data_IF_347053984107
#
_entry.id   IF_347053984107
#
_cell.length_a   1.000
_cell.length_b   1.000
_cell.length_c   1.000
_cell.angle_alpha   90.00
_cell.angle_beta   90.00
_cell.angle_gamma   90.00
#
_symmetry.space_group_name_H-M   'P 1'
#
loop_
_entity.id
_entity.type
_entity.pdbx_description
1 polymer ?
#
# COMPACT_ATOMS: atom_id res chain seq x y z
N UNK A 1 -7.52 -9.78 -12.09
CA UNK A 1 -6.39 -9.12 -12.24
C UNK A 1 -5.05 -9.65 -12.70
N UNK A 2 -4.31 -10.21 -13.63
CA UNK A 2 -3.06 -11.13 -13.75
C UNK A 2 -1.90 -10.56 -13.48
N UNK A 3 -1.27 -11.23 -12.71
CA UNK A 3 0.19 -10.75 -12.47
C UNK A 3 0.66 -9.63 -13.61
N UNK A 4 1.01 -10.45 -14.33
CA UNK A 4 1.54 -9.69 -15.56
C UNK A 4 0.81 -7.93 -15.91
N UNK A 5 -0.72 -7.92 -15.65
CA UNK A 5 -0.74 -6.33 -15.40
C UNK A 5 -0.64 -5.59 -14.44
N UNK A 6 0.04 -5.71 -13.73
CA UNK A 6 0.45 -5.68 -12.52
C UNK A 6 1.83 -5.05 -12.45
N UNK A 7 3.10 -5.66 -13.28
CA UNK A 7 4.54 -5.55 -13.37
C UNK A 7 4.85 -3.86 -13.29
N UNK A 8 6.28 -3.52 -13.19
CA UNK A 8 6.60 -2.05 -13.78
C UNK A 8 6.81 -2.34 -15.32
N UNK A 9 6.81 -1.20 -15.61
CA UNK A 9 7.21 -0.93 -17.33
C UNK A 9 8.75 -1.38 -17.51
N UNK A 10 9.22 -0.32 -16.06
CA UNK A 10 10.95 -0.37 -16.01
C UNK A 10 11.26 -1.73 -15.74
N UNK A 11 12.35 -1.88 -17.04
CA UNK A 11 12.91 -3.62 -17.08
C UNK A 11 13.44 -3.52 -15.19
N UNK A 12 14.03 -4.69 -14.79
CA UNK A 12 13.77 -4.75 -13.44
C UNK A 12 15.11 -5.07 -13.23
N UNK A 13 16.22 -4.96 -13.90
CA UNK A 13 17.85 -4.52 -13.81
C UNK A 13 17.75 -2.95 -14.16
N UNK A 14 17.28 -2.15 -14.36
CA UNK A 14 17.33 -0.76 -14.53
C UNK A 14 16.67 -0.45 -13.14
N UNK A 15 15.94 -0.88 -12.69
CA UNK A 15 15.22 -0.52 -11.52
C UNK A 15 16.27 -0.60 -9.96
N UNK A 16 16.38 -2.41 -10.75
CA UNK A 16 17.75 -2.23 -9.22
C UNK A 16 18.94 -1.55 -9.05
N UNK A 17 19.27 -1.21 -10.39
CA UNK A 17 20.35 -0.23 -10.22
C UNK A 17 20.01 0.97 -9.51
N UNK A 18 18.80 1.58 -9.16
CA UNK A 18 18.43 3.12 -8.77
C UNK A 18 18.29 2.58 -7.13
N UNK A 19 18.02 4.28 -6.84
CA UNK A 19 18.04 4.33 -5.02
C UNK A 19 16.53 4.65 -5.16
N UNK A 20 15.07 3.90 -5.15
CA UNK A 20 14.16 4.36 -5.35
C UNK A 20 13.81 4.76 -3.91
N UNK A 21 13.06 5.76 -3.33
CA UNK A 21 11.98 5.95 -1.92
C UNK A 21 10.32 6.12 -2.35
N UNK A 22 10.14 5.81 -1.56
CA UNK A 22 8.68 6.81 -1.11
C UNK A 22 9.00 8.58 -1.42
N UNK A 23 8.08 8.91 -2.71
CA UNK A 23 8.14 10.44 -2.52
C UNK A 23 6.57 11.20 -1.34
N UNK A 24 6.75 11.94 -0.83
CA UNK A 24 5.86 12.41 0.03
C UNK A 24 5.34 14.21 -0.52
N UNK A 25 6.80 14.18 -1.38
CA UNK A 25 6.53 15.98 -1.79
C UNK A 25 5.07 16.71 -2.24
N UNK A 26 4.09 17.03 -1.93
CA UNK A 26 2.81 17.54 -1.84
C UNK A 26 3.09 18.28 -2.97
N UNK A 27 2.17 17.60 -4.62
CA UNK A 27 1.71 18.45 -5.43
C UNK A 27 1.21 19.74 -4.98
N UNK A 28 1.96 20.84 -5.52
CA UNK A 28 1.03 22.14 -4.71
C UNK A 28 0.74 23.29 -6.45
N UNK A 29 -0.46 23.59 -6.89
CA UNK A 29 -1.80 22.43 -7.18
C UNK A 29 -1.42 21.26 -7.21
N UNK A 30 -2.67 20.26 -7.20
CA UNK A 30 -2.46 18.79 -7.77
C UNK A 30 -2.30 19.13 -9.00
N UNK A 31 -1.53 18.13 -9.34
CA UNK A 31 -1.18 17.64 -11.00
C UNK A 31 -2.18 16.76 -11.62
N UNK A 32 -2.08 17.05 -12.77
CA UNK A 32 -2.21 15.89 -13.64
C UNK A 32 -1.19 15.11 -14.15
N UNK A 33 -0.96 13.83 -13.91
CA UNK A 33 -0.40 12.94 -14.51
C UNK A 33 -0.88 12.00 -15.63
N UNK A 34 -0.59 11.56 -16.70
CA UNK A 34 -0.73 10.63 -17.84
C UNK A 34 0.02 9.24 -17.16
N UNK A 35 0.19 8.09 -16.87
CA UNK A 35 0.57 6.59 -16.27
C UNK A 35 0.11 5.86 -17.24
N UNK A 36 1.01 4.90 -17.65
CA UNK A 36 1.19 4.00 -18.61
C UNK A 36 1.22 2.41 -17.73
N UNK A 37 0.75 1.95 -18.35
CA UNK A 37 0.59 0.31 -17.70
C UNK A 37 0.79 -0.48 -18.44
N UNK A 38 1.53 -1.79 -18.12
CA UNK A 38 2.06 -3.20 -19.18
C UNK A 38 0.97 -3.15 -20.13
N UNK A 39 0.01 -3.01 -20.14
CA UNK A 39 -1.15 -3.57 -21.15
C UNK A 39 -0.99 -2.19 -22.20
N UNK A 40 -0.15 -1.46 -22.49
CA UNK A 40 0.50 -0.76 -23.21
C UNK A 40 -1.03 0.74 -23.54
N UNK A 41 -1.98 0.86 -22.30
CA UNK A 41 -2.58 1.50 -22.43
C UNK A 41 -2.30 2.51 -21.08
N UNK A 42 -2.51 3.97 -21.14
CA UNK A 42 -2.54 5.13 -20.72
C UNK A 42 -3.26 6.23 -19.65
N UNK A 43 -3.95 6.35 -18.73
CA UNK A 43 -5.01 6.68 -18.22
C UNK A 43 -4.11 8.16 -17.52
N UNK A 44 -5.19 9.27 -17.47
CA UNK A 44 -4.99 10.04 -16.48
C UNK A 44 -5.44 10.10 -15.42
N UNK A 45 -4.40 10.71 -14.40
CA UNK A 45 -4.75 10.47 -12.89
C UNK A 45 -4.39 11.81 -11.97
N UNK A 46 -5.22 12.19 -11.20
CA UNK A 46 -4.68 13.52 -10.18
C UNK A 46 -3.86 12.89 -8.94
N UNK A 47 -2.76 13.43 -8.89
CA UNK A 47 -1.91 13.47 -8.19
C UNK A 47 -1.34 14.32 -6.97
N UNK A 48 -1.58 13.95 -5.51
CA UNK A 48 -1.21 15.14 -4.69
C UNK A 48 -0.35 14.89 -4.32
N UNK A 49 0.71 14.17 -4.74
CA UNK A 49 2.31 14.16 -4.69
C UNK A 49 3.27 14.31 -5.72
N UNK A 50 4.01 15.27 -6.11
CA UNK A 50 4.74 15.73 -7.49
C UNK A 50 5.34 14.78 -7.60
N UNK A 51 4.71 14.36 -9.36
CA UNK A 51 5.64 13.21 -10.23
C UNK A 51 6.65 14.17 -11.01
N UNK A 52 7.26 12.93 -11.90
CA UNK A 52 8.33 12.97 -13.10
C UNK A 52 8.31 11.96 -14.29
N UNK A 53 8.30 11.92 -15.10
CA UNK A 53 8.23 11.14 -16.11
C UNK A 53 9.13 9.76 -15.68
N UNK A 54 10.04 10.04 -14.80
CA UNK A 54 10.77 8.86 -14.16
C UNK A 54 10.39 7.71 -12.74
N UNK A 55 9.08 8.45 -12.47
CA UNK A 55 8.13 8.22 -11.16
C UNK A 55 7.74 6.88 -11.60
N UNK A 56 7.34 5.71 -10.71
CA UNK A 56 6.73 4.69 -10.69
C UNK A 56 5.22 4.62 -9.70
N UNK A 57 4.48 4.72 -10.07
CA UNK A 57 3.05 4.89 -9.08
C UNK A 57 2.02 4.00 -8.78
N UNK A 58 1.60 3.52 -7.55
CA UNK A 58 0.31 2.81 -7.89
C UNK A 58 -0.96 3.56 -7.91
N UNK A 59 -1.89 2.92 -8.38
CA UNK A 59 -3.43 3.93 -8.34
C UNK A 59 -4.06 2.89 -7.32
N UNK A 60 -4.68 4.32 -7.18
CA UNK A 60 -6.13 3.99 -5.52
C UNK A 60 -7.54 3.42 -6.47
N UNK A 61 -8.47 2.87 -5.22
CA UNK A 61 -9.20 2.70 -5.79
C UNK A 61 -10.40 3.36 -6.59
N UNK A 62 -11.16 2.55 -7.64
CA UNK A 62 -11.97 3.18 -8.11
C UNK A 62 -12.29 2.79 -10.05
N UNK A 63 -11.52 1.75 -10.43
CA UNK A 63 -11.52 1.22 -11.93
C UNK A 63 -11.12 0.26 -12.45
N UNK A 64 -10.83 0.02 -13.53
CA UNK A 64 -10.28 -0.76 -14.16
C UNK A 64 -8.84 -1.52 -13.96
N UNK A 65 -7.76 -0.29 -13.25
CA UNK A 65 -6.76 0.25 -12.96
C UNK A 65 -6.50 0.01 -11.41
N UNK A 66 -7.41 -0.16 -10.70
CA UNK A 66 -7.04 -0.25 -9.10
C UNK A 66 -6.23 -1.37 -8.65
N UNK A 67 -5.08 -0.46 -7.70
CA UNK A 67 -4.25 -1.40 -7.08
C UNK A 67 -2.71 -1.61 -8.08
N UNK A 68 -3.35 -1.72 -9.16
CA UNK A 68 -2.16 -1.70 -10.65
C UNK A 68 -0.94 -0.69 -10.20
N UNK A 69 0.09 -1.38 -10.55
CA UNK A 69 1.24 -0.36 -10.78
C UNK A 69 1.52 0.37 -12.27
N UNK A 70 2.15 1.42 -12.53
CA UNK A 70 2.37 1.82 -13.53
C UNK A 70 3.04 2.96 -13.54
N UNK A 71 3.82 3.41 -15.17
CA UNK A 71 4.75 4.77 -14.84
C UNK A 71 4.51 6.01 -15.39
N UNK A 72 4.53 7.30 -14.75
CA UNK A 72 4.25 8.38 -15.62
C UNK A 72 4.69 8.84 -16.99
N UNK A 73 3.88 9.28 -17.67
CA UNK A 73 4.52 9.36 -19.22
C UNK A 73 4.52 11.13 -19.44
N UNK A 74 3.77 11.99 -19.09
CA UNK A 74 3.61 12.98 -18.82
C UNK A 74 2.89 13.59 -17.45
N UNK A 75 3.64 14.92 -17.15
CA UNK A 75 2.84 15.79 -15.81
C UNK A 75 2.18 17.20 -16.23
N UNK A 76 1.06 17.53 -15.74
CA UNK A 76 0.57 18.44 -16.75
C UNK A 76 -0.30 19.59 -16.22
N UNK A 77 -0.46 20.58 -16.36
CA UNK A 77 -2.19 21.01 -15.22
C UNK A 77 -3.00 21.20 -15.26
N UNK A 78 -4.26 21.11 -14.55
CA UNK A 78 -5.50 20.36 -14.61
C UNK A 78 -6.34 21.25 -15.81
N UNK A 79 -6.25 20.87 -16.28
CA UNK A 79 -6.72 21.24 -17.82
C UNK A 79 -8.23 20.43 -18.03
N UNK A 80 -8.47 19.23 -18.13
CA UNK A 80 -9.85 18.80 -18.68
C UNK A 80 -9.96 17.38 -17.50
N UNK A 81 -10.60 17.23 -16.57
CA UNK A 81 -10.53 16.24 -15.21
C UNK A 81 -11.88 16.11 -15.10
N UNK A 82 -12.89 15.36 -15.18
CA UNK A 82 -14.53 14.89 -14.75
C UNK A 82 -14.17 14.34 -13.19
N UNK A 83 -15.13 14.55 -12.25
CA UNK A 83 -14.38 13.78 -10.95
C UNK A 83 -14.63 12.09 -10.48
N UNK A 84 -14.89 11.67 -11.67
CA UNK A 84 -15.16 9.73 -11.57
C UNK A 84 -14.49 8.98 -12.36
N UNK A 85 -13.94 10.06 -13.32
CA UNK A 85 -12.58 9.13 -14.40
C UNK A 85 -11.25 9.34 -13.58
N UNK A 86 -10.95 10.31 -12.64
CA UNK A 86 -9.99 10.58 -12.14
C UNK A 86 -9.82 10.39 -10.72
N UNK A 87 -9.32 8.88 -11.05
CA UNK A 87 -8.75 8.39 -9.80
C UNK A 87 -7.27 9.23 -9.33
N UNK A 88 -7.25 8.90 -7.89
CA UNK A 88 -5.66 9.43 -7.66
C UNK A 88 -4.62 8.71 -7.75
N UNK A 89 -3.71 8.79 -7.68
CA UNK A 89 -2.77 7.92 -7.49
C UNK A 89 -2.48 7.99 -5.86
N UNK A 90 -1.38 6.80 -5.17
CA UNK A 90 -1.71 6.32 -3.71
C UNK A 90 -0.61 6.18 -3.27
N UNK A 91 0.86 5.84 -3.91
CA UNK A 91 1.93 5.83 -3.96
C UNK A 91 2.54 6.08 -5.20
N UNK A 92 3.61 6.90 -5.03
CA UNK A 92 4.54 7.42 -6.09
C UNK A 92 5.77 7.00 -5.37
N UNK A 93 6.98 6.74 -6.15
CA UNK A 93 8.08 6.25 -5.90
C UNK A 93 8.97 7.13 -7.04
N UNK A 94 10.07 7.26 -6.59
CA UNK A 94 11.07 8.39 -6.95
C UNK A 94 12.30 8.04 -6.84
N UNK A 95 13.26 8.53 -7.55
CA UNK A 95 14.78 8.17 -7.23
C UNK A 95 15.20 9.26 -7.34
N UNK A 96 16.83 8.95 -6.73
CA UNK A 96 17.84 9.84 -6.13
C UNK A 96 17.26 10.81 -5.10
N UNK A 97 16.75 10.44 -3.86
CA UNK A 97 16.07 11.07 -2.96
C UNK A 97 17.94 12.15 -2.61
N UNK A 98 17.08 13.10 -1.82
CA UNK A 98 17.71 13.88 -0.78
C UNK A 98 17.15 14.02 0.46
N UNK A 99 18.10 14.76 1.49
CA UNK A 99 18.05 14.73 2.65
C UNK A 99 16.16 15.20 3.04
N UNK A 100 16.16 15.98 2.40
CA UNK A 100 14.59 16.79 2.57
C UNK A 100 13.78 15.96 2.36
N UNK A 101 13.87 15.08 1.53
CA UNK A 101 13.24 14.02 0.78
C UNK A 101 12.59 13.09 1.88
N UNK A 102 14.12 12.23 2.74
CA UNK A 102 13.38 11.60 3.16
C UNK A 102 13.22 11.96 4.36
N UNK A 103 13.57 12.81 5.23
CA UNK A 103 12.65 13.48 6.47
C UNK A 103 11.07 13.86 5.86
N UNK A 104 10.75 13.68 5.13
CA UNK A 104 8.93 14.45 4.99
C UNK A 104 8.46 12.27 5.19
N UNK A 105 9.26 11.60 5.13
CA UNK A 105 8.70 10.48 5.37
C UNK A 105 9.07 9.93 6.46
N UNK A 106 9.41 10.80 7.79
CA UNK A 106 9.84 10.74 9.14
C UNK A 106 8.97 11.32 9.69
N UNK A 107 8.52 12.44 8.66
CA UNK A 107 7.02 13.20 9.38
C UNK A 107 5.81 12.55 9.20
N UNK A 108 5.67 11.71 7.71
CA UNK A 108 4.37 11.21 7.37
C UNK A 108 4.33 10.13 8.50
N UNK A 109 5.15 9.10 8.27
CA UNK A 109 4.71 7.86 9.32
C UNK A 109 4.27 8.17 10.61
N UNK A 110 4.96 9.64 11.32
CA UNK A 110 4.75 10.20 12.71
C UNK A 110 3.23 10.84 12.44
N UNK A 111 2.96 11.53 11.89
CA UNK A 111 1.45 11.92 12.01
C UNK A 111 0.32 10.98 11.16
N UNK A 112 0.49 9.73 11.78
CA UNK A 112 -0.72 8.84 11.92
C UNK A 112 -1.66 9.04 13.14
N UNK A 113 -2.14 10.48 13.16
CA UNK A 113 -3.05 10.26 13.86
C UNK A 113 -4.03 9.51 13.86
N UNK A 114 -4.40 8.41 14.82
CA UNK A 114 -5.45 7.27 15.15
C UNK A 114 -6.75 8.20 14.61
N UNK A 115 -6.84 9.31 15.08
CA UNK A 115 -8.23 10.08 14.94
C UNK A 115 -8.38 10.54 13.72
N UNK A 116 -7.59 11.03 12.99
CA UNK A 116 -7.60 11.31 11.54
C UNK A 116 -7.67 10.13 10.49
N UNK A 117 -7.75 9.04 10.96
CA UNK A 117 -7.44 8.19 9.99
C UNK A 117 -8.88 7.41 9.42
N UNK A 118 -10.06 8.43 9.87
CA UNK A 118 -11.52 8.07 9.05
C UNK A 118 -12.18 9.27 8.33
N UNK A 119 -11.11 10.49 8.48
CA UNK A 119 -11.99 11.63 8.33
C UNK A 119 -11.66 11.65 6.78
N UNK A 120 -11.25 11.14 5.67
CA UNK A 120 -10.96 11.99 4.11
C UNK A 120 -12.17 11.57 3.94
N UNK A 121 -12.56 12.90 3.67
CA UNK A 121 -13.83 13.18 3.57
C UNK A 121 -14.52 12.82 2.11
N UNK A 122 -14.31 12.10 0.89
CA UNK A 122 -14.40 12.14 -0.31
C UNK A 122 -15.23 10.80 -0.95
N UNK A 123 -15.07 9.75 -0.10
CA UNK A 123 -15.54 8.12 -0.32
C UNK A 123 -16.24 7.56 0.88
N UNK A 124 -16.98 6.90 1.07
CA UNK A 124 -18.28 6.29 2.34
C UNK A 124 -17.23 5.05 2.55
N UNK A 125 -15.73 5.06 2.01
CA UNK A 125 -15.10 3.81 2.28
C UNK A 125 -13.57 4.43 3.18
N UNK A 126 -13.47 3.97 4.49
CA UNK A 126 -11.71 4.03 5.20
C UNK A 126 -10.97 3.05 4.31
N UNK A 127 -9.84 3.65 3.71
CA UNK A 127 -8.46 3.25 3.45
C UNK A 127 -7.89 3.30 4.46
N UNK A 128 -7.95 1.98 5.75
CA UNK A 128 -7.32 2.04 6.95
C UNK A 128 -5.90 0.97 6.13
N UNK A 129 -6.13 0.19 5.87
CA UNK A 129 -5.50 -0.83 4.52
C UNK A 129 -3.93 0.16 4.31
N UNK A 130 -4.57 0.78 3.38
CA UNK A 130 -4.14 1.61 2.50
C UNK A 130 -3.04 2.79 3.16
N UNK A 131 -3.45 3.09 3.82
CA UNK A 131 -2.24 3.99 5.50
C UNK A 131 -1.55 3.23 5.62
N UNK A 132 -1.57 2.09 6.23
CA UNK A 132 -1.14 1.17 7.22
C UNK A 132 -0.03 0.81 6.06
N UNK A 133 -0.21 0.22 4.88
CA UNK A 133 0.81 -0.11 3.94
C UNK A 133 1.63 1.15 3.61
N UNK A 134 1.11 2.53 3.49
CA UNK A 134 2.20 3.54 3.64
C UNK A 134 2.83 4.06 4.64
N UNK A 135 2.56 3.71 5.89
CA UNK A 135 3.48 3.59 7.08
C UNK A 135 4.53 2.34 7.05
N UNK A 136 4.35 1.58 6.87
CA UNK A 136 5.58 0.46 6.19
C UNK A 136 6.20 0.46 5.07
N UNK A 137 5.76 1.47 4.01
CA UNK A 137 6.78 1.60 3.05
C UNK A 137 7.40 3.10 3.60
N UNK A 138 6.79 4.16 4.31
CA UNK A 138 7.56 4.98 4.93
C UNK A 138 8.59 4.46 5.75
N UNK A 139 8.49 3.53 6.62
CA UNK A 139 9.49 3.21 7.15
C UNK A 139 10.36 2.50 6.79
N UNK A 140 9.95 1.54 5.57
CA UNK A 140 11.51 0.59 4.82
C UNK A 140 11.96 1.88 4.40
N UNK A 141 11.30 3.01 3.57
CA UNK A 141 12.17 4.50 3.19
C UNK A 141 12.98 4.92 3.92
N UNK A 142 13.09 5.30 5.34
CA UNK A 142 13.40 5.84 6.17
C UNK A 142 14.75 4.93 6.63
N UNK A 143 14.89 3.47 7.07
CA UNK A 143 15.54 2.63 6.85
C UNK A 143 16.45 2.19 5.82
N UNK A 144 16.02 2.36 4.31
CA UNK A 144 16.83 2.19 3.30
C UNK A 144 17.68 3.40 2.81
N UNK A 145 17.61 4.51 3.51
CA UNK A 145 18.30 5.91 3.36
C UNK A 145 18.55 6.41 4.92
N UNK A 146 19.47 5.93 6.07
CA UNK A 146 19.97 5.61 7.45
C UNK A 146 20.48 7.29 7.19
N UNK A 147 21.24 7.28 6.64
CA UNK A 147 22.80 8.61 6.09
C UNK A 147 21.50 10.09 6.50
N UNK A 148 20.46 9.99 6.08
CA UNK A 148 19.51 11.08 6.22
C UNK A 148 19.14 11.45 7.03
N UNK A 149 18.56 11.01 8.38
CA UNK A 149 17.64 10.62 9.38
C UNK A 149 18.88 10.52 10.55
N UNK A 150 18.08 10.53 11.79
CA UNK A 150 18.78 10.42 13.26
C UNK A 150 18.27 9.13 13.69
N UNK A 151 19.05 8.58 14.71
CA UNK A 151 19.16 7.37 15.63
C UNK A 151 17.94 6.97 15.66
N UNK A 152 17.15 7.97 16.77
CA UNK A 152 15.57 7.96 16.53
C UNK A 152 14.59 7.77 15.73
N UNK A 153 14.54 8.39 14.41
CA UNK A 153 13.81 8.09 13.41
C UNK A 153 14.03 6.63 12.93
N UNK A 154 15.32 6.28 12.86
CA UNK A 154 15.91 4.85 12.66
C UNK A 154 14.99 3.60 13.73
N UNK A 155 15.28 4.10 14.76
CA UNK A 155 14.77 3.28 15.91
C UNK A 155 13.24 3.18 16.05
N UNK A 156 12.57 3.89 15.68
CA UNK A 156 11.14 3.65 15.77
C UNK A 156 10.65 3.57 14.25
N UNK A 157 11.54 3.30 13.24
CA UNK A 157 11.07 3.14 12.12
C UNK A 157 11.31 1.24 12.10
N UNK A 158 12.54 1.17 13.03
CA UNK A 158 12.38 -0.74 13.06
C UNK A 158 11.48 -1.00 13.84
N UNK A 159 11.09 -0.18 14.84
CA UNK A 159 10.43 -0.98 16.04
C UNK A 159 8.61 -1.37 15.69
N UNK A 160 8.39 -0.03 14.25
CA UNK A 160 7.11 -0.31 14.19
C UNK A 160 7.11 -1.30 12.74
N UNK A 161 8.14 -1.96 12.14
CA UNK A 161 8.17 -2.43 11.07
C UNK A 161 7.75 -4.12 12.02
N UNK A 162 8.60 -3.94 13.03
CA UNK A 162 8.91 -5.74 13.86
C UNK A 162 7.26 -5.35 14.36
N UNK A 163 6.29 -3.96 14.60
CA UNK A 163 5.16 -4.39 15.84
C UNK A 163 4.01 -4.48 14.54
N UNK A 164 3.46 -5.65 15.35
CA UNK A 164 2.01 -6.07 14.47
C UNK A 164 1.12 -4.40 14.26
N UNK A 165 0.45 -4.31 13.30
CA UNK A 165 -0.58 -3.50 13.12
C UNK A 165 -1.75 -3.98 13.70
N UNK A 166 -2.56 -2.88 14.26
CA UNK A 166 -3.28 -3.02 15.25
C UNK A 166 -4.52 -1.79 14.48
N UNK A 167 -6.00 -2.17 14.81
CA UNK A 167 -6.75 -1.27 14.43
C UNK A 167 -7.63 -0.90 16.02
N UNK A 168 -7.46 0.16 16.59
CA UNK A 168 -7.38 0.56 17.79
C UNK A 168 -9.51 0.41 17.18
N UNK A 169 -10.48 -0.63 18.57
CA UNK A 169 -11.66 -0.70 18.74
C UNK A 169 -12.23 0.58 18.94
N UNK A 170 -11.69 1.44 19.67
CA UNK A 170 -12.16 2.96 20.12
C UNK A 170 -12.18 4.03 18.81
N UNK A 171 -11.05 4.09 17.49
CA UNK A 171 -11.21 4.71 16.95
C UNK A 171 -12.46 4.28 15.78
N UNK A 172 -12.99 2.75 15.75
CA UNK A 172 -14.03 2.59 14.98
C UNK A 172 -15.55 3.10 15.60
N UNK A 173 -15.44 3.14 17.25
CA UNK A 173 -16.45 3.31 17.98
C UNK A 173 -16.36 4.68 18.02
N UNK A 174 -15.63 5.84 18.18
CA UNK A 174 -15.78 7.22 17.97
C UNK A 174 -16.43 7.73 16.69
N UNK A 175 -16.27 6.97 15.60
CA UNK A 175 -16.67 7.31 14.35
C UNK A 175 -18.29 6.64 13.89
N UNK A 176 -18.58 6.65 14.66
CA UNK A 176 -19.74 5.47 14.68
C UNK A 176 -21.19 5.72 13.87
N UNK A 177 -21.40 7.61 13.75
CA UNK A 177 -22.23 8.61 12.89
C UNK A 177 -22.11 8.18 11.63
N UNK A 178 -21.76 7.36 10.90
CA UNK A 178 -21.50 7.14 9.51
C UNK A 178 -21.02 5.57 9.50
N UNK A 179 -22.27 4.96 7.81
CA UNK A 179 -21.07 4.06 7.23
C UNK A 179 -19.78 4.13 7.12
N UNK A 180 -19.26 3.19 7.89
CA UNK A 180 -17.80 3.45 7.66
C UNK A 180 -17.18 1.59 6.86
N UNK A 181 -17.15 2.22 5.62
CA UNK A 181 -15.92 0.54 4.88
C UNK A 181 -14.94 0.47 5.02
N UNK A 182 -14.46 -0.42 5.44
CA UNK A 182 -12.98 -0.89 5.20
C UNK A 182 -12.84 -1.58 4.21
N UNK A 183 -11.68 -1.12 2.82
CA UNK A 183 -11.53 -1.69 1.96
C UNK A 183 -9.76 -2.71 2.01
N UNK A 184 -10.18 -3.53 1.47
CA UNK A 184 -9.50 -4.40 1.25
C UNK A 184 -8.58 -4.59 0.35
N UNK A 185 -7.47 -3.91 -0.08
CA UNK A 185 -6.66 -3.44 -1.53
C UNK A 185 -6.02 -4.77 -1.91
N UNK A 186 -6.27 -5.04 -3.38
CA UNK A 186 -5.35 -5.82 -4.24
C UNK A 186 -4.06 -5.56 -4.51
N UNK A 187 -3.24 -5.20 -3.78
CA UNK A 187 -1.35 -4.93 -4.02
C UNK A 187 -0.71 -6.20 -4.07
N UNK A 188 -1.88 -7.42 -3.39
CA UNK A 188 -1.02 -9.16 -3.83
C UNK A 188 -1.90 -9.85 -4.24
N UNK A 189 -1.50 -10.29 -5.28
CA UNK A 189 -2.48 -10.46 -6.26
C UNK A 189 -2.38 -12.23 -5.54
N UNK A 190 -3.81 -12.51 -5.47
CA UNK A 190 -4.25 -14.12 -4.95
C UNK A 190 -4.60 -13.57 -3.58
N UNK A 191 -4.73 -12.64 -2.97
CA UNK A 191 -4.84 -12.31 -1.16
C UNK A 191 -6.20 -13.09 -0.57
N UNK A 192 -6.84 -12.34 -1.72
CA UNK A 192 -8.50 -13.00 -1.32
C UNK A 192 -8.85 -14.61 -1.42
N UNK A 193 -8.57 -15.59 -2.00
CA UNK A 193 -8.46 -16.83 -2.04
C UNK A 193 -7.72 -17.31 -0.52
N UNK A 194 -6.51 -16.61 -0.01
CA UNK A 194 -5.73 -16.86 0.71
C UNK A 194 -6.41 -16.66 2.20
N UNK A 195 -7.07 -15.87 1.87
CA UNK A 195 -7.80 -14.87 2.95
C UNK A 195 -9.39 -15.55 3.24
N UNK A 196 -10.10 -16.23 2.32
CA UNK A 196 -11.84 -16.36 2.22
C UNK A 196 -11.43 -17.75 2.82
N UNK A 197 -10.14 -18.39 3.09
CA UNK A 197 -10.68 -19.98 3.86
C UNK A 197 -10.48 -19.25 5.11
N UNK A 198 -10.00 -18.39 5.38
CA UNK A 198 -9.77 -18.17 7.10
C UNK A 198 -11.53 -18.08 7.59
N UNK A 199 -11.18 -18.71 9.20
CA UNK A 199 -12.98 -18.48 9.47
C UNK A 199 -13.34 -17.51 9.86
N UNK A 200 -12.76 -16.23 9.83
CA UNK A 200 -13.13 -15.14 10.53
C UNK A 200 -13.93 -14.04 8.99
N UNK A 201 -13.83 -14.79 7.43
CA UNK A 201 -14.20 -14.68 6.28
C UNK A 201 -15.86 -15.23 6.56
N UNK A 202 -15.84 -16.58 7.32
CA UNK A 202 -17.13 -17.47 7.29
C UNK A 202 -18.11 -16.83 7.96
N UNK A 203 -17.58 -15.86 9.39
CA UNK A 203 -18.14 -15.44 10.18
C UNK A 203 -19.89 -14.85 9.38
N UNK A 204 -20.82 -14.92 10.14
CA UNK A 204 -22.13 -14.40 9.52
C UNK A 204 -22.57 -13.20 9.44
N UNK A 205 -21.94 -12.25 10.28
CA UNK A 205 -21.92 -11.11 9.89
C UNK A 205 -21.13 -10.31 9.29
N UNK A 206 -19.69 -11.19 8.94
CA UNK A 206 -18.96 -10.68 8.08
C UNK A 206 -19.25 -10.72 6.54
N UNK A 207 -19.93 -11.93 6.35
CA UNK A 207 -20.85 -12.31 5.13
C UNK A 207 -22.00 -11.46 4.96
N UNK A 208 -23.17 -11.13 5.72
CA UNK A 208 -23.81 -9.78 5.94
C UNK A 208 -23.45 -8.64 5.22
N UNK A 209 -22.36 -8.27 5.49
CA UNK A 209 -21.48 -6.80 5.23
C UNK A 209 -20.62 -6.85 4.79
N UNK A 210 -20.31 -7.94 4.04
CA UNK A 210 -19.23 -8.07 2.83
C UNK A 210 -19.97 -7.88 1.68
N UNK A 211 -19.61 -6.29 1.15
CA UNK A 211 -20.09 -5.70 -0.06
C UNK A 211 -19.12 -6.13 -0.93
N UNK A 212 -19.79 -7.00 -2.23
CA UNK A 212 -18.21 -7.51 -3.34
C UNK A 212 -18.29 -5.98 -4.49
N UNK A 213 -17.39 -5.46 -4.23
CA UNK A 213 -16.41 -4.54 -4.78
C UNK A 213 -15.82 -5.24 -5.74
N UNK A 214 -15.29 -6.20 -6.11
CA UNK A 214 -14.27 -7.02 -6.03
C UNK A 214 -14.83 -6.91 -8.05
N UNK A 215 -15.84 -7.25 -8.41
CA UNK A 215 -15.63 -7.60 -10.20
C UNK A 215 -15.99 -5.85 -10.45
N UNK A 216 -15.83 -4.84 -9.99
CA UNK A 216 -15.98 -3.72 -10.40
C UNK A 216 -14.78 -2.53 -10.08
N UNK A 217 -14.20 -3.04 -9.29
CA UNK A 217 -13.07 -2.27 -8.49
C UNK A 217 -11.95 -2.68 -7.76
N UNK A 218 -11.38 -4.20 -7.97
CA UNK A 218 -10.99 -5.25 -7.83
C UNK A 218 -10.20 -5.06 -6.00
N UNK A 219 -11.25 -5.17 -5.11
CA UNK A 219 -11.01 -5.49 -3.59
C UNK A 219 -12.34 -5.66 -2.94
N UNK A 220 -12.22 -5.85 -1.60
CA UNK A 220 -13.29 -5.80 -1.18
C UNK A 220 -13.80 -5.30 -0.30
N UNK A 221 -15.29 -4.66 0.42
CA UNK A 221 -15.17 -3.68 1.37
C UNK A 221 -16.22 -4.91 2.23
N UNK A 222 -15.91 -4.20 3.92
CA UNK A 222 -16.44 -4.47 4.82
C UNK A 222 -17.27 -3.65 5.26
N UNK A 223 -18.35 -3.35 5.21
CA UNK A 223 -19.18 -2.12 6.19
C UNK A 223 -19.53 -2.34 7.20
N UNK A 224 -19.79 -1.07 7.84
CA UNK A 224 -20.12 -0.87 9.60
C UNK A 224 -20.96 -0.26 9.45
N UNK A 225 -22.15 -0.71 10.21
CA UNK A 225 -23.44 -0.11 10.15
C UNK A 225 -23.79 0.45 12.03
N UNK A 226 -24.19 1.38 11.98
CA UNK A 226 -23.99 1.81 13.61
C UNK A 226 -24.37 1.21 14.67
N UNK A 227 -24.63 -0.45 14.49
CA UNK A 227 -25.56 -1.27 15.52
C UNK A 227 -24.76 -2.04 15.83
N UNK A 228 -23.76 -2.92 15.55
CA UNK A 228 -22.53 -3.96 15.43
C UNK A 228 -21.07 -3.52 16.19
N UNK A 229 -21.71 -3.04 17.61
CA UNK A 229 -20.72 -3.26 18.83
C UNK A 229 -19.50 -4.27 18.32
N UNK A 230 -20.33 -5.18 17.95
CA UNK A 230 -19.86 -6.73 17.83
C UNK A 230 -18.67 -6.94 16.57
N UNK A 231 -19.08 -6.22 15.76
CA UNK A 231 -17.30 -5.82 14.75
C UNK A 231 -16.02 -4.86 15.44
N UNK A 232 -16.13 -4.03 16.21
CA UNK A 232 -15.65 -3.30 16.45
C UNK A 232 -14.26 -4.41 17.35
N UNK A 233 -14.96 -4.83 18.54
CA UNK A 233 -14.41 -6.32 18.74
C UNK A 233 -12.96 -6.93 18.15
N UNK A 234 -13.79 -7.38 17.35
CA UNK A 234 -13.02 -8.17 16.19
C UNK A 234 -11.95 -7.60 15.95
N UNK A 235 -12.13 -5.97 15.19
CA UNK A 235 -10.51 -6.33 14.92
C UNK A 235 -9.44 -5.61 15.77
N UNK A 236 -9.78 -6.05 17.27
CA UNK A 236 -9.32 -5.47 18.55
C UNK A 236 -8.85 -6.64 19.24
N UNK A 237 -9.44 -7.48 19.00
CA UNK A 237 -9.76 -8.56 20.00
C UNK A 237 -9.42 -9.85 19.03
N UNK A 238 -9.96 -10.14 17.81
CA UNK A 238 -9.74 -11.54 17.40
C UNK A 238 -8.22 -11.92 16.48
N UNK A 239 -7.68 -12.81 17.38
CA UNK A 239 -6.44 -13.31 16.78
C UNK A 239 -6.24 -13.37 15.35
N UNK A 240 -6.99 -14.30 15.06
CA UNK A 240 -7.50 -14.50 13.75
C UNK A 240 -7.24 -13.82 12.57
N UNK A 241 -8.08 -12.59 13.04
CA UNK A 241 -8.16 -11.91 12.05
C UNK A 241 -6.89 -10.32 11.90
N UNK A 242 -6.74 -10.78 13.17
CA UNK A 242 -5.31 -9.37 13.43
C UNK A 242 -4.57 -9.78 12.79
N UNK A 243 -3.73 -11.34 13.05
CA UNK A 243 -3.03 -12.15 12.09
C UNK A 243 -2.97 -11.81 10.28
N UNK A 244 -4.55 -11.97 9.84
CA UNK A 244 -4.70 -12.15 8.53
C UNK A 244 -4.78 -10.38 8.59
N UNK A 245 -5.02 -9.58 8.82
CA UNK A 245 -4.68 -7.99 8.67
C UNK A 245 -3.55 -7.97 8.57
N UNK A 246 -2.78 -7.88 9.57
CA UNK A 246 -1.10 -7.94 9.22
C UNK A 246 -0.23 -8.53 8.19
N UNK A 247 -0.63 -9.82 8.33
CA UNK A 247 -0.25 -10.22 6.73
C UNK A 247 -0.98 -9.05 5.58
N UNK A 248 -1.95 -8.89 5.13
CA UNK A 248 -2.11 -8.55 4.22
C UNK A 248 -1.88 -7.09 3.96
N UNK A 249 -1.13 -6.47 5.53
CA UNK A 249 -0.53 -4.78 5.17
C UNK A 249 0.79 -5.19 4.46
N UNK A 250 1.79 -6.42 5.69
CA UNK A 250 2.50 -6.48 5.30
C UNK A 250 3.27 -7.22 3.36
N UNK A 251 2.45 -7.90 3.32
CA UNK A 251 2.11 -8.37 1.75
C UNK A 251 2.05 -7.74 1.14
N UNK A 252 0.97 -6.60 1.02
CA UNK A 252 0.68 -5.62 0.46
C UNK A 252 2.17 -4.55 0.03
N UNK A 253 2.34 -4.43 1.04
CA UNK A 253 3.52 -3.71 0.90
C UNK A 253 4.88 -4.03 0.00
N UNK A 254 5.20 -5.69 0.74
CA UNK A 254 6.66 -5.85 -0.40
C UNK A 254 6.20 -6.50 -1.46
N UNK A 255 4.81 -6.56 -1.77
CA UNK A 255 4.14 -6.66 -3.44
C UNK A 255 4.61 -5.59 -4.10
N UNK A 256 4.55 -4.56 -3.23
CA UNK A 256 4.75 -3.72 -4.27
C UNK A 256 6.18 -3.13 -4.84
N UNK A 257 6.68 -3.57 -3.40
CA UNK A 257 8.58 -3.28 -3.54
C UNK A 257 8.95 -4.01 -4.65
N UNK A 258 8.29 -5.60 -4.91
CA UNK A 258 8.56 -6.64 -5.96
C UNK A 258 8.25 -6.49 -7.05
N UNK A 259 7.59 -5.63 -7.31
CA UNK A 259 6.49 -5.45 -8.40
C UNK A 259 6.84 -4.15 -8.97
N UNK A 260 8.15 -3.36 -8.13
CA UNK A 260 8.78 -2.06 -8.81
C UNK A 260 10.09 -2.84 -9.38
N UNK A 261 10.41 -3.49 -8.57
CA UNK A 261 12.02 -3.95 -8.68
C UNK A 261 12.91 -3.13 -7.51
N UNK A 262 12.42 -2.79 -6.51
CA UNK A 262 12.76 -1.41 -6.07
C UNK A 262 13.76 -2.58 -4.53
N UNK A 263 15.18 -2.95 -5.18
CA UNK A 263 15.44 -3.56 -4.89
C UNK A 263 16.27 -3.20 -2.79
N UNK A 264 16.60 -1.84 -3.08
CA UNK A 264 17.48 -0.83 -1.62
C UNK A 264 16.14 -0.75 -1.23
N UNK A 265 14.87 -0.81 -1.05
CA UNK A 265 13.57 -0.95 -0.14
C UNK A 265 13.41 -1.98 0.26
N UNK A 266 13.88 -2.90 -0.95
CA UNK A 266 12.95 -4.25 -0.16
C UNK A 266 14.36 -4.54 1.16
N UNK A 267 15.26 -4.40 0.37
CA UNK A 267 16.82 -4.96 1.77
C UNK A 267 16.48 -4.11 3.30
N UNK A 268 16.14 -3.00 2.70
CA UNK A 268 15.60 -2.60 4.12
C UNK A 268 14.94 -2.57 5.05
N UNK A 269 13.84 -3.53 4.36
CA UNK A 269 12.83 -3.87 4.79
C UNK A 269 12.96 -5.74 5.59
N UNK A 270 13.67 -6.28 4.66
CA UNK A 270 13.98 -7.39 5.25
C UNK A 270 15.01 -7.57 6.35
N UNK A 271 15.81 -6.23 7.17
CA UNK A 271 16.98 -5.87 7.44
C UNK A 271 16.27 -5.91 8.80
N UNK A 272 14.93 -5.45 8.80
CA UNK A 272 14.06 -5.08 10.24
C UNK A 272 13.44 -5.95 10.76
N UNK A 273 13.91 -7.25 11.08
CA UNK A 273 12.52 -8.26 11.52
C UNK A 273 11.66 -8.52 11.63
N UNK A 274 10.95 -8.02 9.94
CA UNK A 274 9.33 -7.99 9.88
C UNK A 274 8.75 -9.12 10.33
N UNK A 275 7.31 -9.26 10.29
CA UNK A 275 6.88 -10.76 11.30
C UNK A 275 6.11 -11.16 9.88
N UNK A 276 7.43 -11.49 9.14
CA UNK A 276 6.82 -12.10 7.30
C UNK A 276 7.08 -13.62 7.33
N UNK A 277 7.99 -14.37 8.61
CA UNK A 277 8.22 -15.63 8.10
C UNK A 277 7.13 -16.81 7.87
N UNK A 278 6.08 -16.65 8.14
CA UNK A 278 4.96 -17.19 7.47
C UNK A 278 4.45 -17.73 5.88
N UNK A 279 4.77 -16.85 5.57
CA UNK A 279 4.50 -16.32 4.35
C UNK A 279 5.48 -15.87 3.42
N UNK A 280 7.16 -15.56 3.73
CA UNK A 280 8.19 -15.39 3.18
C UNK A 280 8.21 -15.99 1.53
N UNK A 281 8.14 -17.79 1.78
CA UNK A 281 8.15 -18.52 0.49
C UNK A 281 7.17 -17.92 -0.68
N UNK A 282 5.98 -17.60 -0.24
CA UNK A 282 4.80 -16.80 -0.94
C UNK A 282 5.40 -15.62 -1.33
N UNK A 283 6.39 -15.06 -0.89
CA UNK A 283 6.36 -14.02 -1.27
C UNK A 283 8.24 -13.94 -2.03
N UNK A 284 8.68 -15.17 -2.19
CA UNK A 284 9.75 -15.66 -3.36
C UNK A 284 9.22 -16.13 -4.00
N UNK A 285 8.15 -17.16 -3.94
CA UNK A 285 7.42 -17.42 -5.51
C UNK A 285 6.56 -16.54 -6.09
N UNK A 286 5.81 -15.20 -5.49
CA UNK A 286 5.50 -14.58 -6.27
C UNK A 286 6.70 -13.85 -6.84
N UNK A 287 7.90 -13.01 -6.37
CA UNK A 287 8.40 -12.74 -7.14
C UNK A 287 9.43 -13.33 -8.27
N UNK A 288 9.41 -14.89 -8.21
CA UNK A 288 9.58 -15.65 -8.96
C UNK A 288 8.80 -15.60 -10.28
N UNK A 289 7.49 -16.07 -10.16
CA UNK A 289 6.33 -15.82 -10.82
C UNK A 289 5.84 -14.81 -11.47
N UNK A 290 6.27 -13.28 -11.25
CA UNK A 290 6.46 -12.11 -11.93
C UNK A 290 7.78 -11.94 -12.78
N UNK A 291 8.76 -12.57 -12.72
CA UNK A 291 9.88 -12.45 -13.19
C UNK A 291 11.06 -11.70 -12.44
N UNK A 292 10.75 -10.92 -11.33
CA UNK A 292 11.57 -9.84 -10.35
C UNK A 292 12.65 -10.46 -9.95
N UNK A 293 13.72 -10.64 -11.06
CA UNK A 293 14.45 -11.87 -10.46
C UNK A 293 15.37 -11.08 -9.62
N UNK A 294 15.61 -10.04 -9.47
CA UNK A 294 16.67 -9.34 -8.22
C UNK A 294 16.02 -8.98 -6.70
N UNK A 295 14.98 -8.80 -6.60
CA UNK A 295 14.15 -8.51 -5.38
C UNK A 295 14.09 -10.54 -5.10
N UNK A 296 14.04 -11.29 -6.17
CA UNK A 296 13.78 -12.65 -5.77
C UNK A 296 15.21 -13.26 -4.89
N UNK A 297 16.07 -12.79 -5.57
CA UNK A 297 17.86 -12.81 -5.32
C UNK A 297 17.50 -12.28 -3.67
N UNK A 298 17.50 -11.29 -3.70
CA UNK A 298 17.48 -10.71 -2.71
C UNK A 298 17.01 -11.22 -0.94
N UNK A 299 15.32 -12.14 -1.77
CA UNK A 299 15.10 -12.65 -0.73
C UNK A 299 14.95 -14.06 -0.02
N UNK A 300 15.54 -14.64 -1.25
CA UNK A 300 16.41 -16.04 -1.24
C UNK A 300 17.80 -15.74 -0.31
N UNK A 301 18.32 -15.08 -0.48
CA UNK A 301 19.58 -14.63 0.39
C UNK A 301 19.40 -14.01 2.12
N UNK A 302 18.21 -12.91 2.34
CA UNK A 302 17.95 -13.00 3.74
C UNK A 302 17.16 -14.06 4.64
N UNK A 303 16.74 -15.40 3.62
CA UNK A 303 16.24 -16.19 4.16
C UNK A 303 17.43 -17.22 5.33
N UNK A 304 18.31 -16.87 5.35
CA UNK A 304 19.37 -17.23 5.10
C UNK A 304 19.57 -17.37 6.98
#
# INVERSE_FOLDING_TARGET
MNAEETKSLIPYAEAAEKKWFLNRKPAKPVKEVNVRFTNGKSYRYLSKVECTPDDVLTIDYGGATSYCMGQAEKVGGIEHLKPLSAIRTLFVFSTDPGKREIKRNVSAYKAMDSKKLITDYDSYACRIVDRYIAKVLDSITVLAFPEFVDDEAIAEAKKYLETKCFLPAELIRENQTRNLDIVFPRYYPGWLEDFKSLNFWNKDFVKKNLFDAYERYNCYKIGFFDYDRTIGDLYEKDPEFLEAFNELVYRSALSILIRGGFVNLLEAALTAEMPIDAYYDKLIDYANEIGSTYCCKVLKEARK
#
